data_IF_995079792832
#
_entry.id   IF_995079792832
#
_cell.length_a   1.000
_cell.length_b   1.000
_cell.length_c   1.000
_cell.angle_alpha   90.00
_cell.angle_beta   90.00
_cell.angle_gamma   90.00
#
_symmetry.space_group_name_H-M   'P 1'
#
loop_
_entity.id
_entity.type
_entity.pdbx_description
1 polymer ?
#
# COMPACT_ATOMS: atom_id res chain seq x y z
N UNK A 1 16.92 0.26 -16.49
CA UNK A 1 17.14 0.42 -14.95
C UNK A 1 15.61 -0.76 -14.93
N UNK A 2 16.13 -1.77 -14.47
CA UNK A 2 14.91 -3.09 -13.81
C UNK A 2 14.24 -2.56 -12.73
N UNK A 3 13.22 -2.35 -12.96
CA UNK A 3 12.15 -1.74 -11.72
C UNK A 3 11.54 -3.22 -10.81
N UNK A 4 12.10 -3.45 -9.66
CA UNK A 4 10.79 -4.24 -8.93
C UNK A 4 9.63 -4.07 -9.17
N UNK A 5 9.07 -5.30 -9.50
CA UNK A 5 7.55 -5.01 -10.02
C UNK A 5 6.93 -6.03 -8.50
N UNK A 6 6.36 -5.63 -7.63
CA UNK A 6 6.36 -6.59 -6.49
C UNK A 6 4.36 -6.94 -6.76
N UNK A 7 4.06 -7.91 -7.42
CA UNK A 7 2.64 -7.82 -7.61
C UNK A 7 2.06 -8.84 -6.41
N UNK A 8 1.82 -7.82 -5.46
CA UNK A 8 0.92 -8.56 -4.19
C UNK A 8 -0.51 -9.25 -4.85
N UNK A 9 -1.06 -10.11 -5.38
CA UNK A 9 -2.81 -10.18 -5.09
C UNK A 9 -2.51 -10.65 -4.13
N UNK A 10 -3.43 -10.25 -3.29
CA UNK A 10 -4.06 -10.58 -2.63
C UNK A 10 -5.38 -11.00 -2.90
N UNK A 11 -6.00 -12.66 -2.93
CA UNK A 11 -7.15 -13.09 -2.98
C UNK A 11 -7.25 -13.28 -1.96
N UNK A 12 -8.52 -12.65 -1.56
CA UNK A 12 -9.20 -13.02 -0.08
C UNK A 12 -10.71 -12.95 -0.56
N UNK A 13 -11.52 -14.50 -0.23
CA UNK A 13 -13.14 -14.40 -0.53
C UNK A 13 -13.84 -14.71 -1.76
N UNK A 14 -12.84 -15.22 -3.05
CA UNK A 14 -13.54 -14.95 -4.42
C UNK A 14 -13.86 -13.82 -4.41
N UNK A 15 -13.13 -12.71 -4.15
CA UNK A 15 -13.19 -10.97 -4.78
C UNK A 15 -11.93 -10.65 -5.72
N UNK A 16 -11.64 -10.44 -6.91
CA UNK A 16 -10.70 -10.28 -7.54
C UNK A 16 -10.04 -9.11 -7.41
N UNK A 17 -9.71 -8.55 -6.20
CA UNK A 17 -9.33 -7.04 -5.87
C UNK A 17 -7.64 -7.51 -6.69
N UNK A 18 -7.13 -6.79 -7.46
CA UNK A 18 -6.19 -6.86 -7.92
C UNK A 18 -5.53 -5.47 -7.25
N UNK A 19 -4.08 -5.92 -6.58
CA UNK A 19 -3.72 -4.40 -6.10
C UNK A 19 -2.20 -4.51 -6.92
N UNK A 20 -2.11 -3.04 -7.64
CA UNK A 20 -0.80 -2.52 -8.20
C UNK A 20 -0.27 -1.64 -7.48
N UNK A 21 0.42 -2.30 -6.73
CA UNK A 21 1.78 -1.66 -6.07
C UNK A 21 2.76 -1.17 -7.13
N UNK A 22 2.61 -0.48 -7.61
CA UNK A 22 4.20 0.78 -8.53
C UNK A 22 4.88 1.18 -7.25
N UNK A 23 5.67 0.48 -6.06
CA UNK A 23 6.81 1.46 -5.41
C UNK A 23 7.62 1.88 -6.51
N UNK A 24 7.31 2.99 -6.94
CA UNK A 24 8.77 3.95 -7.78
C UNK A 24 9.74 3.73 -6.52
N UNK A 25 10.73 2.81 -6.31
CA UNK A 25 11.89 3.10 -5.65
C UNK A 25 12.92 3.63 -6.74
N UNK A 26 13.06 4.87 -6.66
CA UNK A 26 14.49 5.24 -8.03
C UNK A 26 15.79 5.19 -6.85
N UNK A 27 16.32 4.15 -6.75
CA UNK A 27 17.73 4.41 -6.00
C UNK A 27 18.58 5.25 -6.88
N UNK A 28 18.69 6.56 -6.92
CA UNK A 28 19.82 6.64 -7.66
C UNK A 28 21.13 6.77 -6.54
N UNK A 29 22.12 5.80 -6.75
CA UNK A 29 23.40 5.42 -5.80
C UNK A 29 24.21 6.83 -5.30
N UNK A 30 23.85 8.13 -5.70
CA UNK A 30 24.96 8.98 -5.50
C UNK A 30 24.06 10.45 -5.18
N UNK A 31 22.54 10.43 -4.61
CA UNK A 31 22.12 11.53 -4.59
C UNK A 31 21.44 11.65 -2.99
N UNK A 32 20.93 12.46 -2.40
CA UNK A 32 20.41 12.56 -0.71
C UNK A 32 19.48 11.69 -1.60
N UNK A 33 19.21 10.42 -0.33
CA UNK A 33 18.15 9.98 -0.41
C UNK A 33 16.44 9.89 -0.43
N UNK A 34 16.02 9.89 -1.99
CA UNK A 34 15.00 10.07 -2.32
C UNK A 34 14.19 9.05 -1.69
N UNK A 35 13.75 9.48 -0.05
CA UNK A 35 12.55 8.84 0.81
C UNK A 35 11.36 8.31 0.24
N UNK A 36 11.42 7.09 0.56
CA UNK A 36 10.12 5.94 0.53
C UNK A 36 8.65 6.47 -0.31
N UNK A 37 8.31 5.43 -1.10
CA UNK A 37 6.87 6.12 -1.57
C UNK A 37 6.07 6.83 -0.49
N UNK A 38 5.68 7.60 -0.87
CA UNK A 38 4.55 8.22 0.02
C UNK A 38 3.21 8.42 -0.76
N UNK A 39 3.00 7.64 -1.52
CA UNK A 39 1.87 7.22 -2.44
C UNK A 39 1.28 6.21 -2.55
N UNK A 40 -0.37 5.59 -2.88
CA UNK A 40 -0.75 4.16 -2.90
C UNK A 40 -1.78 4.39 -3.95
N UNK A 41 -2.24 3.75 -4.88
CA UNK A 41 -3.27 3.47 -5.58
C UNK A 41 -4.03 2.05 -5.20
N UNK A 42 -5.62 2.08 -4.59
CA UNK A 42 -6.21 0.86 -4.37
C UNK A 42 -7.40 0.95 -5.56
N UNK A 43 -7.77 -0.18 -6.27
CA UNK A 43 -8.77 -0.79 -7.23
C UNK A 43 -9.93 -1.09 -6.63
N UNK A 44 -10.69 -0.79 -6.20
CA UNK A 44 -11.91 -1.23 -5.31
C UNK A 44 -13.26 -1.94 -6.25
N UNK A 45 -12.72 -2.95 -6.56
CA UNK A 45 -13.45 -3.64 -8.11
C UNK A 45 -14.80 -3.55 -7.80
N UNK A 46 -15.88 -3.95 -6.26
CA UNK A 46 -17.13 -3.76 -5.80
C UNK A 46 -17.78 -2.42 -6.53
N UNK A 47 -17.07 -1.72 -5.78
CA UNK A 47 -17.39 -0.15 -6.03
C UNK A 47 -17.13 0.34 -7.07
N UNK A 48 -15.87 -0.39 -7.98
CA UNK A 48 -15.82 0.39 -9.31
C UNK A 48 -15.16 1.71 -8.84
N UNK A 49 -13.86 1.90 -7.96
CA UNK A 49 -13.29 2.91 -7.79
C UNK A 49 -11.67 2.86 -7.29
N UNK A 50 -11.07 3.51 -8.17
CA UNK A 50 -9.94 3.73 -7.68
C UNK A 50 -9.43 5.07 -7.06
N UNK A 51 -8.83 4.59 -6.03
CA UNK A 51 -9.02 5.59 -4.48
C UNK A 51 -6.64 5.41 -4.80
N UNK A 52 -6.96 7.38 -4.90
CA UNK A 52 -5.07 7.43 -4.75
C UNK A 52 -5.10 8.41 -3.62
N UNK A 53 -4.00 7.81 -2.89
CA UNK A 53 -3.89 8.35 -1.19
C UNK A 53 -2.30 8.77 -1.62
N UNK A 54 -2.40 9.80 -0.69
CA UNK A 54 -1.06 10.21 -0.70
C UNK A 54 -1.20 10.64 0.93
N UNK A 55 0.16 9.95 1.44
CA UNK A 55 0.21 10.23 3.34
C UNK A 55 0.80 11.78 3.94
N UNK A 56 1.36 12.50 2.91
CA UNK A 56 1.55 13.47 2.79
C UNK A 56 0.64 14.89 2.62
N UNK A 57 0.21 14.27 1.04
CA UNK A 57 -1.23 15.53 0.90
C UNK A 57 -0.52 16.25 0.16
N UNK A 58 1.04 15.78 -0.78
CA UNK A 58 1.48 16.62 -1.36
C UNK A 58 0.80 17.20 -2.47
N UNK A 59 0.62 18.49 -3.25
CA UNK A 59 -0.03 18.56 -4.40
C UNK A 59 0.74 18.23 -5.58
N UNK A 60 2.36 18.63 -5.69
CA UNK A 60 3.09 17.39 -6.91
C UNK A 60 2.58 16.37 -7.08
N UNK A 61 1.99 15.38 -6.00
CA UNK A 61 1.58 13.53 -5.81
C UNK A 61 0.44 13.91 -6.22
N UNK A 62 -0.57 14.32 -6.08
CA UNK A 62 -1.30 14.23 -6.65
C UNK A 62 -1.71 14.66 -7.75
N UNK A 63 -1.22 15.33 -8.62
CA UNK A 63 -0.95 15.28 -10.38
C UNK A 63 -0.43 14.21 -10.57
N UNK A 64 0.72 13.49 -10.33
CA UNK A 64 1.29 12.48 -10.83
C UNK A 64 0.23 10.71 -10.27
N UNK A 65 -0.44 10.94 -9.49
CA UNK A 65 -1.41 10.26 -8.69
C UNK A 65 -2.72 10.11 -10.03
N UNK A 66 -3.34 11.20 -10.26
CA UNK A 66 -4.31 11.27 -10.73
C UNK A 66 -3.92 10.39 -12.12
N UNK A 67 -2.76 11.05 -12.78
CA UNK A 67 -2.62 10.39 -14.60
C UNK A 67 -2.46 9.22 -14.38
N UNK A 68 -1.84 8.53 -13.48
CA UNK A 68 -1.56 6.99 -12.96
C UNK A 68 -2.56 6.45 -13.02
N UNK A 69 -3.82 7.13 -12.31
CA UNK A 69 -5.38 6.30 -12.04
C UNK A 69 -6.01 6.48 -13.57
N UNK A 70 -5.97 7.58 -13.78
CA UNK A 70 -6.15 7.70 -15.37
C UNK A 70 -5.78 6.74 -16.20
N UNK A 71 -4.57 7.19 -16.59
CA UNK A 71 -3.85 5.57 -17.08
C UNK A 71 -4.75 4.26 -16.61
N UNK A 72 -4.46 3.82 -15.62
CA UNK A 72 -4.62 2.61 -15.26
C UNK A 72 -6.09 2.27 -15.33
N UNK A 73 -7.18 3.28 -15.47
CA UNK A 73 -8.61 2.96 -15.42
C UNK A 73 -8.96 3.22 -17.30
N UNK A 74 -7.92 3.73 -18.31
CA UNK A 74 -7.88 3.89 -19.68
C UNK A 74 -7.75 2.41 -19.97
N UNK A 75 -6.72 2.14 -19.81
CA UNK A 75 -6.26 0.73 -20.09
C UNK A 75 -6.17 -0.49 -19.86
N UNK A 76 -6.37 -0.51 -18.62
CA UNK A 76 -6.50 -1.67 -18.09
C UNK A 76 -7.29 -2.49 -17.57
N UNK A 77 -8.62 -1.57 -16.76
CA UNK A 77 -9.81 -1.78 -16.34
C UNK A 77 -11.09 -1.39 -16.89
N UNK A 78 -11.76 -2.10 -16.41
CA UNK A 78 -13.49 -2.46 -17.50
C UNK A 78 -13.81 -0.74 -17.29
N UNK A 79 -14.36 -0.01 -18.63
CA UNK A 79 -15.13 1.26 -18.23
C UNK A 79 -16.09 1.35 -17.15
N UNK A 80 -16.21 2.41 -16.59
CA UNK A 80 -16.86 3.12 -15.56
C UNK A 80 -16.42 2.91 -13.77
N UNK A 81 -14.75 2.87 -14.23
CA UNK A 81 -14.24 3.12 -12.75
C UNK A 81 -14.43 4.37 -12.55
N UNK A 82 -14.48 5.11 -11.15
CA UNK A 82 -14.49 6.56 -10.98
C UNK A 82 -12.98 6.39 -10.26
N UNK A 83 -12.01 7.85 -10.27
CA UNK A 83 -11.13 7.80 -9.70
C UNK A 83 -11.18 9.21 -8.42
N UNK A 84 -10.80 8.41 -6.91
CA UNK A 84 -11.35 9.40 -5.73
C UNK A 84 -9.62 9.75 -5.01
N UNK A 85 -9.41 10.92 -4.85
CA UNK A 85 -8.37 11.51 -4.34
C UNK A 85 -8.78 11.29 -2.67
N UNK A 86 -7.62 10.89 -2.05
CA UNK A 86 -7.74 10.48 -0.88
C UNK A 86 -6.83 11.75 0.11
N UNK A 87 -7.62 12.66 0.62
CA UNK A 87 -6.82 13.59 1.76
C UNK A 87 -6.55 13.09 2.81
N UNK A 88 -7.12 12.34 3.27
CA UNK A 88 -6.99 11.67 5.24
C UNK A 88 -6.75 10.57 5.28
N UNK A 89 -5.69 9.69 6.17
CA UNK A 89 -5.10 10.49 6.96
C UNK A 89 -3.77 10.97 6.41
N UNK A 90 -3.48 12.01 7.34
CA UNK A 90 -2.49 12.98 6.92
C UNK A 90 -1.47 12.79 7.89
N UNK A 91 -0.12 12.17 7.22
CA UNK A 91 1.40 12.03 8.08
C UNK A 91 2.00 13.46 8.49
N UNK A 92 2.54 13.78 9.41
CA UNK A 92 3.28 15.22 9.95
C UNK A 92 4.93 14.52 9.87
N UNK A 93 5.46 13.67 10.25
CA UNK A 93 6.41 12.66 10.55
C UNK A 93 6.76 12.49 8.96
N UNK A 94 8.19 12.32 9.25
CA UNK A 94 9.33 11.63 8.02
C UNK A 94 9.21 10.01 7.91
N UNK A 95 8.58 9.40 8.84
CA UNK A 95 9.22 7.86 8.58
C UNK A 95 8.04 6.87 9.40
N UNK A 96 6.68 7.64 9.03
CA UNK A 96 5.73 6.62 9.16
C UNK A 96 5.17 6.23 8.05
N UNK A 97 5.42 6.98 6.92
CA UNK A 97 4.83 6.93 5.51
C UNK A 97 4.34 5.31 4.99
N UNK A 98 4.97 4.45 5.65
CA UNK A 98 4.57 2.98 4.64
C UNK A 98 3.67 2.42 5.49
N UNK A 99 4.07 2.51 7.16
CA UNK A 99 2.69 2.27 7.90
C UNK A 99 1.46 3.33 7.70
N UNK A 100 1.06 4.28 7.77
CA UNK A 100 -0.03 5.28 7.11
C UNK A 100 -0.30 4.42 5.68
N UNK A 101 0.28 3.95 4.47
CA UNK A 101 -0.17 3.40 3.40
C UNK A 101 -0.79 2.20 3.80
N UNK A 102 0.12 1.33 4.44
CA UNK A 102 -0.25 -0.40 5.12
C UNK A 102 -1.66 -0.57 5.53
N UNK A 103 -2.08 1.35 6.81
CA UNK A 103 -2.94 0.99 7.27
C UNK A 103 -4.24 1.48 6.79
N UNK A 104 -3.63 2.26 5.69
CA UNK A 104 -5.06 2.78 4.98
C UNK A 104 -5.32 1.67 4.03
N UNK A 105 -4.35 1.00 3.22
CA UNK A 105 -4.98 -0.19 2.69
C UNK A 105 -5.42 -1.57 3.52
N UNK A 106 -5.28 -1.87 4.45
CA UNK A 106 -5.41 -2.71 5.04
C UNK A 106 -6.92 -2.36 5.39
N UNK A 107 -7.44 -1.41 5.81
CA UNK A 107 -9.07 -0.76 6.21
C UNK A 107 -9.91 -0.87 5.36
N UNK A 108 -9.20 -1.14 4.04
CA UNK A 108 -10.30 -1.02 3.05
C UNK A 108 -10.52 -2.66 2.56
N UNK A 109 -9.68 -3.42 2.88
CA UNK A 109 -9.92 -4.98 2.74
C UNK A 109 -10.49 -5.77 4.32
N UNK A 110 -9.96 -5.49 5.36
CA UNK A 110 -10.47 -5.61 6.74
C UNK A 110 -10.15 -4.57 7.39
N UNK A 111 -12.03 -4.83 8.05
CA UNK A 111 -13.00 -3.76 8.76
C UNK A 111 -11.93 -3.22 9.89
N UNK A 112 -11.44 -4.45 10.70
CA UNK A 112 -10.82 -4.98 12.13
C UNK A 112 -9.20 -4.24 11.77
N UNK A 113 -9.10 -4.18 10.99
CA UNK A 113 -7.56 -3.44 11.19
C UNK A 113 -7.52 -2.06 11.74
N UNK A 114 -8.23 -1.97 11.96
CA UNK A 114 -8.47 -0.56 12.72
C UNK A 114 -7.98 0.83 11.94
N UNK A 115 -8.24 2.14 12.76
CA UNK A 115 -7.71 3.34 12.13
C UNK A 115 -6.74 4.16 13.34
N UNK A 116 -6.20 3.87 14.40
CA UNK A 116 -4.82 4.29 14.82
C UNK A 116 -3.70 4.79 14.32
N UNK A 117 -4.02 5.91 14.13
CA UNK A 117 -2.80 6.60 13.78
C UNK A 117 -2.27 7.56 14.71
N UNK A 118 -2.16 7.40 15.64
CA UNK A 118 -1.95 8.85 17.19
C UNK A 118 -0.62 7.82 16.59
N UNK A 119 0.42 8.30 17.48
CA UNK A 119 1.65 8.00 17.44
C UNK A 119 2.28 6.40 17.93
N UNK A 120 1.52 6.15 19.45
CA UNK A 120 1.27 5.17 20.03
C UNK A 120 0.53 4.03 19.38
N UNK A 121 -0.77 4.47 18.90
CA UNK A 121 -1.12 3.21 17.71
C UNK A 121 -0.41 3.12 16.77
N UNK A 122 0.89 3.67 15.98
CA UNK A 122 1.45 3.38 14.84
C UNK A 122 2.48 2.59 15.67
N UNK A 123 3.15 2.92 16.76
CA UNK A 123 4.50 1.81 17.49
C UNK A 123 3.80 0.36 17.24
N UNK A 124 2.16 0.70 18.09
CA UNK A 124 2.27 -1.01 18.60
C UNK A 124 1.57 -1.40 17.33
N UNK A 125 0.98 -0.93 16.09
CA UNK A 125 1.16 -1.48 14.76
C UNK A 125 2.09 -2.20 13.91
N UNK A 126 3.36 -1.05 14.52
CA UNK A 126 5.02 -1.78 13.85
C UNK A 126 5.39 -2.87 14.86
N UNK A 127 5.18 -3.18 16.09
CA UNK A 127 5.51 -4.17 16.63
C UNK A 127 4.18 -5.18 16.39
N UNK A 128 2.79 -5.04 16.30
CA UNK A 128 2.17 -6.38 15.28
C UNK A 128 2.62 -6.81 14.15
N UNK A 129 3.26 -5.80 13.35
CA UNK A 129 3.63 -6.06 11.81
C UNK A 129 5.17 -7.40 12.33
N UNK A 130 5.69 -6.92 12.88
CA UNK A 130 6.92 -7.13 13.59
C UNK A 130 6.95 -8.62 13.81
N UNK A 131 6.06 -8.41 15.27
CA UNK A 131 5.58 -9.90 15.38
C UNK A 131 4.69 -11.01 14.45
N UNK A 132 4.24 -10.65 13.65
CA UNK A 132 3.49 -11.81 12.66
C UNK A 132 4.72 -11.95 11.50
N UNK A 133 5.59 -11.23 11.69
CA UNK A 133 6.79 -11.87 10.50
C UNK A 133 7.60 -12.79 11.37
N UNK A 134 7.97 -12.47 12.73
CA UNK A 134 8.72 -13.34 13.17
C UNK A 134 7.74 -14.85 13.60
N UNK A 135 6.46 -14.81 13.84
CA UNK A 135 5.74 -16.15 14.18
C UNK A 135 5.45 -16.80 12.61
N UNK A 136 5.32 -15.94 11.28
CA UNK A 136 5.17 -16.53 9.95
C UNK A 136 6.78 -16.98 9.85
N UNK A 137 7.54 -16.61 9.89
CA UNK A 137 9.03 -17.41 9.76
C UNK A 137 9.57 -18.52 10.58
N UNK A 138 8.77 -18.43 11.98
CA UNK A 138 9.56 -20.35 12.73
C UNK A 138 8.10 -20.53 12.15
N UNK A 139 6.89 -20.36 12.02
CA UNK A 139 6.33 -21.32 11.65
C UNK A 139 6.13 -21.99 10.22
N UNK A 140 7.03 -21.32 9.47
CA UNK A 140 7.33 -22.10 8.02
C UNK A 140 8.53 -22.99 8.34
N UNK A 141 9.48 -22.93 8.98
CA UNK A 141 10.49 -23.73 9.31
C UNK A 141 9.82 -24.70 10.15
N UNK A 142 8.85 -24.98 10.55
CA UNK A 142 8.61 -26.29 11.28
C UNK A 142 7.80 -27.00 10.33
N UNK A 143 7.16 -26.34 9.26
CA UNK A 143 6.40 -26.92 8.25
C UNK A 143 7.54 -27.87 7.06
N UNK A 144 8.95 -27.35 7.10
CA UNK A 144 9.78 -27.50 6.27
C UNK A 144 11.08 -28.88 6.92
N UNK A 145 10.51 -28.92 8.25
CA UNK A 145 11.51 -30.09 8.86
C UNK A 145 10.50 -31.40 9.12
N UNK A 146 9.10 -31.48 9.10
CA UNK A 146 8.23 -31.97 8.99
C UNK A 146 7.75 -32.78 7.40
N UNK A 147 8.34 -32.40 6.75
CA UNK A 147 8.50 -33.26 5.22
C UNK A 147 9.66 -33.25 4.96
N UNK A 148 10.51 -33.55 5.14
CA UNK A 148 12.11 -33.91 5.05
C UNK A 148 12.25 -35.15 6.29
#
# INVERSE_FOLDING_TARGET
MRGCSFRLVVNYSGVSCGIFFRLFGATSSNGPAHVSSRICIVVDGPKQTVYCYDSTNKRANHNLLAELADELVKKSLPQGYSITPIHNPIQKDGYNCGLFICLYFWRRFWKEAGSDYTETGLVRRRWDVMHLIVEFSDGSKEKETVAA
#
